data_IF_378175573118
#
_entry.id   IF_378175573118
#
_cell.length_a   1.000
_cell.length_b   1.000
_cell.length_c   1.000
_cell.angle_alpha   90.00
_cell.angle_beta   90.00
_cell.angle_gamma   90.00
#
_symmetry.space_group_name_H-M   'P 1'
#
loop_
_entity.id
_entity.type
_entity.pdbx_description
1 polymer ?
#
# COMPACT_ATOMS: atom_id res chain seq x y z
N UNK A 1 47.71 22.60 10.00
CA UNK A 1 48.19 21.90 9.55
C UNK A 1 47.93 21.06 9.22
N UNK A 2 48.03 20.55 9.22
CA UNK A 2 47.76 19.74 8.70
C UNK A 2 48.06 19.21 8.83
N UNK A 3 48.30 18.93 9.45
CA UNK A 3 48.66 18.31 9.51
C UNK A 3 48.90 17.32 9.43
N UNK A 4 49.67 17.67 10.02
CA UNK A 4 49.51 16.82 9.81
C UNK A 4 49.70 16.02 10.02
N UNK A 5 49.69 16.18 9.86
CA UNK A 5 49.98 15.15 9.88
C UNK A 5 49.70 14.74 9.36
N UNK A 6 49.62 14.79 9.21
CA UNK A 6 49.27 14.20 8.06
C UNK A 6 49.06 13.49 7.99
N UNK A 7 50.07 12.05 8.02
CA UNK A 7 49.30 10.86 7.49
C UNK A 7 48.06 10.42 8.34
N UNK A 8 47.81 10.78 9.27
CA UNK A 8 46.46 10.06 10.16
C UNK A 8 45.47 10.74 9.60
N UNK A 9 45.40 12.06 8.90
CA UNK A 9 44.35 12.56 8.46
C UNK A 9 43.67 11.54 6.97
N UNK A 10 44.50 11.10 6.56
CA UNK A 10 43.96 10.35 5.41
C UNK A 10 43.32 9.19 5.82
N UNK A 11 43.31 8.54 7.18
CA UNK A 11 42.07 7.80 7.40
C UNK A 11 41.17 8.17 7.74
N UNK A 12 40.87 9.10 8.16
CA UNK A 12 39.44 10.09 8.86
C UNK A 12 38.58 10.07 7.09
N UNK A 13 39.57 10.20 5.67
CA UNK A 13 39.05 10.61 4.96
C UNK A 13 37.89 9.28 4.32
N UNK A 14 38.92 8.51 4.70
CA UNK A 14 38.51 7.08 4.12
C UNK A 14 37.15 6.26 4.66
N UNK A 15 36.97 7.14 6.27
CA UNK A 15 35.45 6.51 6.79
C UNK A 15 34.54 7.53 6.85
N UNK A 16 34.99 8.64 6.19
CA UNK A 16 33.68 9.93 5.72
C UNK A 16 32.91 9.52 4.28
N UNK A 17 34.04 8.59 3.99
CA UNK A 17 33.40 8.33 2.06
C UNK A 17 32.73 6.89 2.46
N UNK A 18 32.68 6.07 3.30
CA UNK A 18 31.72 5.33 3.42
C UNK A 18 30.94 5.46 4.35
N UNK A 19 30.63 6.60 4.87
CA UNK A 19 29.59 6.86 5.59
C UNK A 19 28.57 7.31 4.27
N UNK A 20 29.14 7.97 3.55
CA UNK A 20 28.29 8.01 2.10
C UNK A 20 27.79 7.25 1.53
N UNK A 21 28.65 6.83 1.07
CA UNK A 21 27.83 5.11 -0.02
C UNK A 21 26.67 4.62 1.08
N UNK A 22 26.80 4.45 2.64
CA UNK A 22 25.83 3.80 2.81
C UNK A 22 24.60 4.61 2.93
N UNK A 23 24.48 5.96 3.20
CA UNK A 23 23.45 6.94 2.82
C UNK A 23 23.10 6.41 1.90
N UNK A 24 23.60 6.57 0.38
CA UNK A 24 23.04 6.35 -0.80
C UNK A 24 22.19 4.81 -0.80
N UNK A 25 22.63 3.76 -0.10
CA UNK A 25 22.56 2.36 -0.46
C UNK A 25 20.42 2.96 0.48
N UNK A 26 20.42 3.44 1.33
CA UNK A 26 19.70 3.78 2.51
C UNK A 26 18.42 4.05 1.38
N UNK A 27 18.78 5.64 0.75
CA UNK A 27 17.72 6.17 -0.27
C UNK A 27 17.07 5.30 -1.14
N UNK A 28 18.09 4.57 -1.67
CA UNK A 28 17.41 3.71 -3.14
C UNK A 28 16.72 2.64 -2.40
N UNK A 29 17.46 2.11 -1.34
CA UNK A 29 16.16 1.21 -0.48
C UNK A 29 14.85 1.79 -0.25
N UNK A 30 14.49 2.43 -0.13
CA UNK A 30 13.30 3.23 0.44
C UNK A 30 12.52 3.68 -0.96
N UNK A 31 13.36 3.91 -2.02
CA UNK A 31 12.61 4.60 -3.27
C UNK A 31 12.40 3.07 -3.92
N UNK A 32 13.10 1.90 -4.02
CA UNK A 32 12.66 1.07 -4.79
C UNK A 32 11.52 -0.18 -3.99
N UNK A 33 11.46 0.28 -3.05
CA UNK A 33 9.99 -0.72 -2.01
C UNK A 33 8.90 -0.57 -2.93
N UNK A 34 7.80 -1.28 -2.82
CA UNK A 34 6.71 -1.42 -3.08
C UNK A 34 6.05 -0.37 -2.20
N UNK A 35 5.33 0.59 -2.94
CA UNK A 35 4.47 1.54 -2.14
C UNK A 35 3.49 0.91 -1.75
N UNK A 36 2.68 1.81 -0.53
CA UNK A 36 1.98 1.05 0.36
C UNK A 36 0.40 2.09 0.27
N UNK A 37 -0.60 1.67 0.28
CA UNK A 37 -1.78 2.62 0.48
C UNK A 37 -1.68 3.22 1.57
N UNK A 38 -1.02 4.19 2.58
CA UNK A 38 -1.04 4.04 4.33
C UNK A 38 -2.33 4.24 4.62
N UNK A 39 -2.59 3.68 5.50
CA UNK A 39 -4.21 3.99 6.46
C UNK A 39 -4.78 1.87 5.81
N UNK A 40 -5.88 1.81 6.55
CA UNK A 40 -6.83 0.58 6.48
C UNK A 40 -7.37 0.71 5.57
N UNK A 41 -8.08 -0.51 5.11
CA UNK A 41 -9.06 -0.57 4.22
C UNK A 41 -9.68 -2.26 5.23
N UNK A 42 -11.75 -1.46 5.44
CA UNK A 42 -12.27 -2.63 6.11
C UNK A 42 -12.97 -2.69 4.99
N UNK A 43 -13.68 -3.92 5.17
CA UNK A 43 -14.75 -4.50 4.64
C UNK A 43 -15.74 -5.63 5.64
N UNK A 44 -17.11 -5.59 5.18
CA UNK A 44 -18.00 -6.43 5.77
C UNK A 44 -18.07 -7.41 4.90
N UNK A 45 -17.97 -9.01 5.32
CA UNK A 45 -18.46 -10.15 4.30
C UNK A 45 -19.78 -10.06 4.10
N UNK A 46 -20.14 -10.04 2.90
CA UNK A 46 -21.70 -10.01 2.08
C UNK A 46 -22.44 -10.95 3.20
N UNK A 47 -22.27 -12.00 3.35
CA UNK A 47 -23.23 -13.14 4.17
C UNK A 47 -22.93 -13.22 5.62
N UNK A 48 -22.52 -12.50 5.75
CA UNK A 48 -22.01 -11.89 7.41
C UNK A 48 -21.03 -10.82 7.78
N UNK A 49 -22.14 -9.82 7.69
CA UNK A 49 -21.81 -8.42 8.29
C UNK A 49 -21.29 -7.91 9.26
N UNK A 50 -21.50 -8.85 10.65
CA UNK A 50 -21.12 -9.09 11.58
C UNK A 50 -19.50 -9.31 11.41
N UNK A 51 -18.51 -10.00 9.97
CA UNK A 51 -17.13 -10.32 9.86
C UNK A 51 -17.03 -9.04 9.27
N UNK A 52 -16.27 -8.55 10.20
CA UNK A 52 -15.31 -7.16 9.31
C UNK A 52 -14.08 -7.57 8.83
N UNK A 53 -13.48 -7.67 7.66
CA UNK A 53 -11.82 -7.73 7.80
C UNK A 53 -11.28 -6.23 7.69
N UNK A 54 -9.91 -6.24 8.14
CA UNK A 54 -9.10 -5.30 8.17
C UNK A 54 -7.80 -5.38 7.49
N UNK A 55 -7.45 -4.44 6.47
CA UNK A 55 -5.94 -4.69 6.02
C UNK A 55 -5.29 -3.79 6.08
N UNK A 56 -4.18 -3.42 6.63
CA UNK A 56 -3.46 -2.25 7.26
C UNK A 56 -1.97 -2.10 5.97
N UNK A 57 -2.43 -0.87 5.50
CA UNK A 57 -1.51 -0.30 4.49
C UNK A 57 -1.32 -1.56 3.11
N UNK A 58 -2.47 -1.54 2.37
CA UNK A 58 -2.08 -2.62 1.74
C UNK A 58 -0.87 -2.40 0.39
N UNK A 59 -0.41 -2.88 -0.56
CA UNK A 59 0.18 -2.05 -1.49
C UNK A 59 -0.96 -1.45 -2.15
N UNK A 60 -0.08 -0.83 -2.75
CA UNK A 60 -0.58 0.00 -4.18
C UNK A 60 -0.77 -0.45 -5.62
N UNK A 61 0.24 -1.90 -5.53
CA UNK A 61 0.52 -2.45 -7.07
C UNK A 61 -0.51 -4.07 -6.49
N UNK A 62 -1.16 -3.91 -7.55
CA UNK A 62 -1.84 -5.35 -8.28
C UNK A 62 -3.01 -5.59 -7.59
N UNK A 63 -3.62 -6.36 -7.61
CA UNK A 63 -5.02 -6.99 -7.07
C UNK A 63 -5.23 -7.50 -5.95
N UNK A 64 -5.81 -6.53 -5.16
CA UNK A 64 -6.78 -7.40 -3.41
C UNK A 64 -7.35 -8.62 -3.88
N UNK A 65 -7.56 -9.62 -3.14
CA UNK A 65 -8.06 -10.42 -3.37
C UNK A 65 -9.42 -10.00 -1.90
N UNK A 66 -10.43 -10.21 -1.81
CA UNK A 66 -11.30 -10.02 -0.79
C UNK A 66 -11.75 -11.61 -0.53
N UNK A 67 -12.64 -11.65 0.89
CA UNK A 67 -12.94 -13.30 1.41
C UNK A 67 -13.92 -13.52 0.12
N UNK A 68 -13.66 -14.89 -0.38
CA UNK A 68 -14.86 -15.34 -0.85
C UNK A 68 -15.86 -15.26 -0.82
N UNK A 69 -16.36 -14.97 0.31
CA UNK A 69 -17.98 -14.68 0.20
C UNK A 69 -18.37 -13.49 -0.64
N UNK A 70 -17.14 -12.35 -0.97
CA UNK A 70 -17.44 -11.13 -1.38
C UNK A 70 -17.78 -10.15 -0.01
N UNK A 71 -17.83 -9.27 -0.42
CA UNK A 71 -18.23 -7.53 0.82
C UNK A 71 -18.89 -6.79 0.44
N UNK A 72 -19.90 -6.36 1.12
CA UNK A 72 -20.76 -5.95 1.23
C UNK A 72 -20.89 -4.25 0.88
N UNK A 73 -19.91 -4.05 1.98
CA UNK A 73 -19.71 -3.02 2.19
C UNK A 73 -18.02 -2.56 2.49
N UNK A 74 -17.70 -1.19 2.26
CA UNK A 74 -15.99 -1.38 2.40
C UNK A 74 -16.19 0.28 2.72
N UNK A 75 -14.91 0.50 3.62
CA UNK A 75 -14.67 1.51 4.10
C UNK A 75 -13.09 1.78 3.68
N UNK A 76 -12.43 3.24 2.78
CA UNK A 76 -11.13 3.09 2.43
C UNK A 76 -10.94 4.64 3.17
N UNK A 77 -10.13 3.90 4.54
CA UNK A 77 -9.28 4.85 5.25
C UNK A 77 -7.72 5.42 4.67
N UNK A 78 -7.50 4.74 3.59
CA UNK A 78 -5.90 4.79 2.86
C UNK A 78 -5.46 6.23 2.65
N UNK A 79 -4.44 6.74 1.87
CA UNK A 79 -4.42 7.69 1.24
C UNK A 79 -4.58 7.45 -0.21
N UNK A 80 -4.99 6.55 -0.56
CA UNK A 80 -4.92 6.42 -2.18
C UNK A 80 -6.94 6.00 -2.47
N UNK A 81 -7.24 6.59 -3.29
CA UNK A 81 -8.07 5.69 -4.16
C UNK A 81 -8.63 4.42 -4.47
N UNK A 82 -9.75 3.92 -4.23
CA UNK A 82 -9.36 2.38 -4.66
C UNK A 82 -10.33 2.14 -5.95
N UNK A 83 -10.65 1.22 -6.79
CA UNK A 83 -11.96 0.37 -7.53
C UNK A 83 -12.43 -0.84 -6.59
N UNK A 84 -13.35 -1.32 -7.17
CA UNK A 84 -13.89 -2.81 -6.43
C UNK A 84 -14.49 -3.11 -7.90
N UNK A 85 -14.19 -4.19 -8.00
CA UNK A 85 -14.08 -5.67 -8.75
C UNK A 85 -15.86 -6.57 -8.30
N UNK A 86 -16.47 -7.16 -8.90
CA UNK A 86 -17.01 -8.41 -8.95
C UNK A 86 -16.67 -9.76 -9.01
N UNK A 87 -15.53 -9.86 -9.34
CA UNK A 87 -14.49 -10.41 -9.69
C UNK A 87 -13.32 -10.72 -8.67
N UNK A 88 -13.23 -12.04 -8.88
CA UNK A 88 -11.87 -12.05 -7.56
C UNK A 88 -10.51 -11.64 -7.82
N UNK A 89 -10.38 -11.19 -9.27
CA UNK A 89 -8.84 -11.39 -9.98
C UNK A 89 -8.80 -9.77 -10.17
N UNK A 90 -9.91 -9.28 -10.46
CA UNK A 90 -9.74 -7.58 -10.54
C UNK A 90 -9.99 -6.91 -12.11
N UNK A 91 -11.00 -8.23 -12.72
CA UNK A 91 -11.20 -7.99 -14.06
C UNK A 91 -12.46 -7.36 -14.60
N UNK A 92 -12.63 -7.36 -15.97
CA UNK A 92 -14.08 -7.13 -16.16
C UNK A 92 -14.22 -5.31 -15.67
N UNK A 93 -15.72 -4.93 -15.72
CA UNK A 93 -16.23 -3.77 -15.04
C UNK A 93 -15.74 -3.08 -14.01
N UNK A 94 -15.42 -2.74 -13.47
CA UNK A 94 -14.83 -1.68 -12.09
C UNK A 94 -16.35 -1.92 -12.06
N UNK A 95 -16.99 -2.13 -10.96
CA UNK A 95 -18.40 -2.09 -9.86
C UNK A 95 -18.31 -0.26 -9.04
N UNK A 96 -17.25 0.18 -8.24
CA UNK A 96 -17.33 1.21 -7.92
C UNK A 96 -16.39 1.61 -7.53
N UNK A 97 -16.05 2.87 -7.69
CA UNK A 97 -14.75 3.66 -7.10
C UNK A 97 -15.07 4.31 -5.55
N UNK A 98 -14.25 4.08 -4.94
CA UNK A 98 -14.03 5.13 -3.66
C UNK A 98 -12.75 5.56 -3.41
N UNK A 99 -13.09 7.22 -3.01
CA UNK A 99 -11.99 7.92 -2.85
C UNK A 99 -11.58 7.37 -1.57
N UNK A 100 -10.35 8.54 -1.29
CA UNK A 100 -9.70 8.10 0.14
C UNK A 100 -10.79 8.79 1.15
N UNK A 101 -11.10 8.57 2.29
CA UNK A 101 -11.73 8.36 3.80
C UNK A 101 -13.10 8.37 3.31
N UNK A 102 -13.88 7.87 2.30
CA UNK A 102 -15.10 7.54 1.42
C UNK A 102 -14.92 6.03 1.98
N UNK A 103 -17.15 5.79 1.78
CA UNK A 103 -17.29 4.23 2.08
C UNK A 103 -17.94 4.05 0.97
N UNK A 104 -18.41 3.00 0.90
CA UNK A 104 -19.74 2.45 0.05
C UNK A 104 -20.57 1.28 0.65
N UNK A 105 -21.52 1.14 -0.12
CA UNK A 105 -22.26 -0.06 0.43
C UNK A 105 -22.76 -0.29 -1.12
N UNK A 106 -22.48 -1.69 -1.67
CA UNK A 106 -22.97 -2.54 -2.40
C UNK A 106 -24.84 -2.29 -2.46
N UNK A 107 -25.10 -2.11 -3.66
CA UNK A 107 -26.53 -2.53 -3.95
C UNK A 107 -27.14 -3.41 -3.72
N UNK A 108 -28.54 -3.32 -3.33
CA UNK A 108 -29.23 -4.91 -3.07
C UNK A 108 -29.43 -5.63 -4.29
N UNK A 109 -28.79 -6.78 -4.21
CA UNK A 109 -29.47 -7.87 -5.22
C UNK A 109 -28.22 -7.41 -6.32
N UNK A 110 -26.86 -6.87 -6.31
CA UNK A 110 -26.04 -6.74 -6.46
C UNK A 110 -25.05 -7.60 -6.06
N UNK A 111 -24.30 -8.25 -7.27
CA UNK A 111 -22.99 -9.08 -6.98
C UNK A 111 -22.02 -8.79 -5.88
N UNK A 112 -21.53 -9.37 -4.87
CA UNK A 112 -20.53 -8.74 -3.90
C UNK A 112 -19.27 -8.47 -4.45
N UNK A 113 -18.94 -7.47 -3.51
CA UNK A 113 -17.22 -7.38 -4.50
C UNK A 113 -16.33 -8.54 -4.19
N UNK A 114 -14.92 -8.17 -4.81
CA UNK A 114 -14.70 -9.87 -4.25
C UNK A 114 -12.75 -9.19 -4.38
N UNK A 115 -12.99 -8.50 -5.07
CA UNK A 115 -11.31 -7.46 -5.53
C UNK A 115 -11.57 -6.11 -5.87
N UNK A 116 -10.18 -5.23 -5.48
CA UNK A 116 -9.99 -4.00 -5.42
C UNK A 116 -8.57 -3.77 -5.73
N UNK A 117 -8.42 -2.60 -6.74
CA UNK A 117 -7.47 -2.30 -6.48
C UNK A 117 -7.16 -0.90 -6.42
N UNK A 118 -5.75 0.26 -6.15
CA UNK A 118 -5.56 0.72 -5.93
C UNK A 118 -5.40 1.87 -7.26
N UNK A 119 -5.93 2.96 -7.63
CA UNK A 119 -5.44 3.92 -8.66
C UNK A 119 -4.30 5.08 -7.88
N UNK A 120 -3.46 4.93 -9.29
CA UNK A 120 -2.13 5.79 -8.62
C UNK A 120 -1.56 6.13 -10.46
#
# INVERSE_FOLDING_TARGET
MAVTVPPTVLRRRAGIAAGAVLLTLTVTGCSGLGRTAVGPVSYSVEKDQAKVVTVHSPSVKGCHTMDPAGAGKIDNRTMADLVLYSTKDCTGRASAYVATTFSDTNAARALPWRSYRFVH
#
